data_IF_978437301748
#
_entry.id   IF_978437301748
#
_cell.length_a   1.000
_cell.length_b   1.000
_cell.length_c   1.000
_cell.angle_alpha   90.00
_cell.angle_beta   90.00
_cell.angle_gamma   90.00
#
_symmetry.space_group_name_H-M   'P 1'
#
loop_
_entity.id
_entity.type
_entity.pdbx_description
1 polymer ?
#
# COMPACT_ATOMS: atom_id res chain seq x y z
N UNK A 1 -4.58 9.56 17.48
CA UNK A 1 -3.74 8.87 16.54
C UNK A 1 -2.27 9.47 16.99
N UNK A 2 -1.59 8.29 17.70
CA UNK A 2 0.12 8.79 17.93
C UNK A 2 0.40 7.35 17.42
N UNK A 3 1.90 7.79 16.57
CA UNK A 3 2.59 6.63 15.85
C UNK A 3 3.81 7.18 16.83
N UNK A 4 4.21 5.59 17.45
CA UNK A 4 5.24 5.23 18.10
C UNK A 4 6.43 4.27 17.49
N UNK A 5 7.70 4.34 16.97
CA UNK A 5 8.24 3.71 16.47
C UNK A 5 9.28 3.49 17.66
N UNK A 6 9.18 1.87 17.29
CA UNK A 6 10.37 1.38 17.78
C UNK A 6 11.50 0.19 17.57
N UNK A 7 12.14 0.70 16.66
CA UNK A 7 13.34 0.38 15.96
C UNK A 7 12.32 -0.66 14.34
N UNK A 8 12.17 -1.68 14.48
CA UNK A 8 11.78 -2.30 13.10
C UNK A 8 10.35 -2.04 13.11
N UNK A 9 9.56 -1.87 13.87
CA UNK A 9 7.96 -1.76 13.97
C UNK A 9 7.59 -0.38 14.48
N UNK A 10 6.00 0.25 13.65
CA UNK A 10 5.74 0.77 14.16
C UNK A 10 4.36 0.96 14.92
N UNK A 11 3.55 1.22 15.70
CA UNK A 11 2.13 0.83 16.32
C UNK A 11 1.34 1.99 15.85
N UNK A 12 0.38 1.35 15.57
CA UNK A 12 -0.86 2.63 15.45
C UNK A 12 -1.98 2.41 15.70
N UNK A 13 -2.49 3.19 17.39
CA UNK A 13 -3.32 3.21 17.96
C UNK A 13 -4.53 3.99 17.28
N UNK A 14 -6.05 3.35 17.05
CA UNK A 14 -6.71 3.80 17.00
C UNK A 14 -8.26 3.73 17.66
N UNK A 15 -8.67 4.95 18.48
CA UNK A 15 -9.71 4.99 19.44
C UNK A 15 -10.62 4.62 18.28
N UNK A 16 -11.75 3.62 19.55
CA UNK A 16 -13.20 3.15 18.95
C UNK A 16 -14.22 4.77 19.00
N UNK A 17 -15.15 4.69 18.27
CA UNK A 17 -15.84 5.87 18.37
C UNK A 17 -17.65 5.05 19.20
N UNK A 18 -17.87 6.20 20.54
CA UNK A 18 -18.78 5.75 21.36
C UNK A 18 -20.25 5.87 20.20
N UNK A 19 -21.35 4.82 20.64
CA UNK A 19 -22.21 4.40 20.09
C UNK A 19 -23.42 5.83 20.50
N UNK A 20 -24.45 6.24 19.86
CA UNK A 20 -25.44 7.43 20.01
C UNK A 20 -26.51 6.56 20.35
N UNK A 21 -26.68 6.76 21.80
CA UNK A 21 -28.22 5.75 22.52
C UNK A 21 -28.56 7.09 23.51
N UNK A 22 -30.07 6.73 23.54
CA UNK A 22 -31.09 7.94 23.87
C UNK A 22 -30.80 7.76 25.39
N UNK A 23 -31.14 8.91 25.84
CA UNK A 23 -30.97 9.22 27.05
C UNK A 23 -32.20 9.75 27.95
N UNK A 24 -31.76 8.30 29.06
CA UNK A 24 -33.32 7.65 29.92
C UNK A 24 -32.81 8.75 31.21
N UNK A 25 -34.52 9.35 31.91
CA UNK A 25 -34.12 10.38 32.69
C UNK A 25 -34.60 9.97 34.22
N UNK A 26 -34.83 8.33 34.18
CA UNK A 26 -35.56 7.56 34.73
C UNK A 26 -34.41 6.55 35.45
N UNK A 27 -33.54 5.86 35.26
CA UNK A 27 -32.56 5.53 35.22
C UNK A 27 -31.15 6.26 34.93
N UNK A 28 -29.93 5.14 35.38
CA UNK A 28 -28.11 5.65 35.18
C UNK A 28 -28.40 5.06 34.05
N UNK A 29 -27.99 5.81 33.38
CA UNK A 29 -27.26 6.07 31.88
C UNK A 29 -25.78 5.12 31.62
N UNK A 30 -26.32 4.11 31.26
CA UNK A 30 -24.18 3.21 30.93
C UNK A 30 -23.90 3.89 29.72
N UNK A 31 -23.00 4.16 30.36
CA UNK A 31 -21.15 4.85 29.94
C UNK A 31 -20.26 3.91 29.35
N UNK A 32 -20.28 4.09 28.00
CA UNK A 32 -19.62 2.98 27.35
C UNK A 32 -17.79 3.67 27.87
N UNK A 33 -16.66 2.89 27.37
CA UNK A 33 -15.70 2.72 27.65
C UNK A 33 -14.83 2.97 26.92
N UNK A 34 -14.37 3.78 26.71
CA UNK A 34 -13.43 3.76 24.88
C UNK A 34 -12.31 2.86 24.56
N UNK A 35 -12.85 1.44 23.66
CA UNK A 35 -11.62 0.84 23.81
C UNK A 35 -10.54 1.04 22.51
N UNK A 36 -9.21 0.86 22.97
CA UNK A 36 -8.03 1.62 21.88
C UNK A 36 -7.48 -0.22 20.90
N UNK A 37 -7.96 0.17 19.67
CA UNK A 37 -7.25 -1.17 18.80
C UNK A 37 -5.88 -0.69 18.52
N UNK A 38 -4.75 -2.03 18.45
CA UNK A 38 -3.29 -1.16 18.48
C UNK A 38 -3.16 -2.62 17.39
N UNK A 39 -2.65 -1.89 16.11
CA UNK A 39 -2.35 -2.47 15.29
C UNK A 39 -1.01 -2.14 14.89
N UNK A 40 0.02 -3.37 15.16
CA UNK A 40 1.50 -3.31 15.01
C UNK A 40 2.09 -3.62 13.38
N UNK A 41 2.62 -2.84 12.83
CA UNK A 41 3.36 -2.78 11.62
C UNK A 41 4.67 -3.14 12.10
N UNK A 42 5.70 -4.44 11.26
CA UNK A 42 6.63 -4.75 11.06
C UNK A 42 7.03 -4.48 9.88
N UNK A 43 8.70 -4.30 9.77
CA UNK A 43 8.99 -4.24 8.83
C UNK A 43 10.12 -5.64 8.20
N UNK A 44 9.54 -6.09 7.59
CA UNK A 44 9.63 -7.47 7.00
C UNK A 44 11.07 -7.83 6.23
N UNK A 45 11.49 -7.00 5.54
CA UNK A 45 12.14 -7.52 4.43
C UNK A 45 13.07 -6.10 4.32
N UNK A 46 14.61 -6.52 4.63
CA UNK A 46 15.99 -5.90 4.24
C UNK A 46 16.13 -5.99 2.86
N UNK A 47 16.83 -5.25 2.12
CA UNK A 47 17.29 -5.68 0.78
C UNK A 47 18.85 -4.61 0.56
N UNK A 48 19.66 -5.24 -0.05
CA UNK A 48 20.75 -4.19 -0.43
C UNK A 48 21.20 -4.23 -1.66
N UNK A 49 21.85 -3.45 -2.27
CA UNK A 49 22.60 -3.52 -3.77
C UNK A 49 23.52 -2.63 -3.73
N UNK A 50 24.87 -2.94 -4.17
CA UNK A 50 25.88 -2.04 -4.36
C UNK A 50 26.64 -2.17 -5.68
N UNK A 51 27.27 -1.01 -6.15
CA UNK A 51 28.09 -1.77 -7.47
C UNK A 51 29.67 -0.76 -7.02
N UNK A 52 30.50 -1.19 -7.65
CA UNK A 52 31.84 -0.81 -7.45
C UNK A 52 31.95 -0.30 -9.06
N UNK A 53 32.45 1.29 -9.16
CA UNK A 53 32.77 2.32 -9.78
C UNK A 53 34.43 2.87 -9.73
N UNK A 54 35.04 2.68 -10.22
CA UNK A 54 36.53 2.92 -10.63
C UNK A 54 37.12 4.21 -10.63
N UNK A 55 37.76 4.94 -10.32
CA UNK A 55 38.14 6.10 -10.75
C UNK A 55 38.54 6.02 -12.25
N UNK A 56 39.09 4.82 -12.78
CA UNK A 56 39.54 4.47 -14.19
C UNK A 56 38.51 4.33 -15.03
N UNK A 57 37.86 3.84 -14.86
CA UNK A 57 36.38 3.50 -15.35
C UNK A 57 35.51 5.00 -15.68
N UNK A 58 35.58 6.48 -14.71
CA UNK A 58 34.65 7.06 -15.05
C UNK A 58 35.90 7.92 -15.77
N UNK A 59 37.24 7.91 -16.01
CA UNK A 59 37.94 8.35 -17.00
C UNK A 59 37.50 7.81 -18.07
N UNK A 60 38.01 6.75 -18.36
CA UNK A 60 37.67 5.82 -19.74
C UNK A 60 35.84 6.13 -20.51
N UNK A 61 35.15 6.55 -19.50
CA UNK A 61 33.62 6.67 -20.07
C UNK A 61 33.55 8.18 -20.62
N UNK A 62 34.33 9.10 -20.32
CA UNK A 62 34.58 10.49 -20.00
C UNK A 62 33.59 11.34 -19.25
N UNK A 63 33.27 10.61 -18.32
CA UNK A 63 32.54 10.87 -17.22
C UNK A 63 30.87 10.62 -17.14
N UNK A 64 30.30 9.94 -18.35
CA UNK A 64 29.42 9.10 -18.98
C UNK A 64 28.78 8.30 -17.84
N UNK A 65 29.87 7.51 -17.79
CA UNK A 65 28.98 6.75 -16.16
C UNK A 65 29.68 7.27 -15.18
N UNK A 66 28.85 7.97 -14.07
CA UNK A 66 29.03 8.80 -12.85
C UNK A 66 28.22 7.96 -11.92
N UNK A 67 28.59 7.39 -10.90
CA UNK A 67 27.54 7.36 -9.59
C UNK A 67 26.20 7.32 -9.73
N UNK A 68 25.75 8.88 -9.67
CA UNK A 68 24.46 9.38 -10.05
C UNK A 68 23.47 8.46 -10.92
N UNK A 69 24.26 8.90 -12.32
CA UNK A 69 23.46 8.03 -13.20
C UNK A 69 23.35 6.31 -12.92
N UNK A 70 24.43 5.39 -12.42
CA UNK A 70 23.90 4.16 -11.97
C UNK A 70 23.15 3.93 -11.05
N UNK A 71 23.00 4.55 -9.74
CA UNK A 71 22.27 5.47 -8.79
C UNK A 71 20.77 5.21 -9.18
N UNK A 72 20.66 6.16 -10.65
CA UNK A 72 19.26 6.29 -10.71
C UNK A 72 18.60 5.24 -11.75
N UNK A 73 20.08 4.80 -12.56
CA UNK A 73 19.54 3.66 -13.31
C UNK A 73 19.10 2.12 -12.32
N UNK A 74 20.05 1.93 -11.31
CA UNK A 74 19.24 0.76 -10.75
C UNK A 74 18.27 1.25 -9.98
N UNK A 75 17.68 2.07 -9.41
CA UNK A 75 16.74 2.75 -8.50
C UNK A 75 15.72 2.19 -9.95
N UNK A 76 15.66 3.10 -10.52
CA UNK A 76 14.63 2.96 -11.86
C UNK A 76 14.17 1.43 -12.48
N UNK A 77 15.40 0.70 -12.61
CA UNK A 77 14.92 -0.59 -12.81
C UNK A 77 15.11 -1.76 -12.32
N UNK A 78 15.71 -1.56 -10.95
CA UNK A 78 15.21 -2.76 -9.91
C UNK A 78 14.40 -2.29 -8.34
N UNK A 79 15.17 -1.41 -7.82
CA UNK A 79 14.60 -0.82 -6.86
C UNK A 79 12.94 -1.33 -7.03
N UNK A 80 12.55 0.05 -7.99
CA UNK A 80 11.09 0.94 -8.28
C UNK A 80 10.22 -0.37 -8.73
N UNK A 81 10.75 -1.56 -9.45
CA UNK A 81 9.57 -2.69 -9.62
C UNK A 81 9.62 -3.81 -8.93
N UNK A 82 10.49 -3.91 -7.92
CA UNK A 82 10.67 -5.00 -7.02
C UNK A 82 9.24 -4.41 -5.91
N UNK A 83 9.35 -2.84 -5.55
CA UNK A 83 8.67 -2.71 -4.86
C UNK A 83 7.33 -2.33 -5.10
N UNK A 84 7.06 -1.72 -6.01
CA UNK A 84 5.82 -1.94 -6.93
C UNK A 84 5.08 -3.07 -6.53
N UNK A 85 5.79 -4.35 -7.19
CA UNK A 85 5.63 -5.49 -7.01
C UNK A 85 5.18 -5.83 -5.20
N UNK A 86 5.88 -5.86 -4.76
CA UNK A 86 5.37 -6.12 -3.20
C UNK A 86 4.06 -5.00 -2.45
N UNK A 87 4.16 -4.15 -3.37
CA UNK A 87 3.00 -3.20 -2.69
C UNK A 87 1.62 -3.58 -3.16
N UNK A 88 2.07 -4.34 -4.69
CA UNK A 88 0.69 -4.71 -5.09
C UNK A 88 0.04 -5.93 -4.66
N UNK A 89 0.91 -7.01 -4.49
CA UNK A 89 1.03 -8.09 -3.71
C UNK A 89 0.46 -8.28 -2.05
N UNK A 90 0.79 -7.23 -1.31
CA UNK A 90 0.24 -6.88 -0.84
C UNK A 90 -0.91 -6.52 -0.37
N UNK A 91 -0.93 -5.19 -1.35
CA UNK A 91 -2.53 -4.70 -1.72
C UNK A 91 -3.51 -6.10 -1.80
N UNK A 92 -3.18 -6.69 -2.86
CA UNK A 92 -4.28 -7.80 -3.28
C UNK A 92 -3.98 -8.64 -2.23
N UNK A 93 -3.12 -9.21 -1.57
CA UNK A 93 -3.78 -10.15 -0.29
C UNK A 93 -4.60 -9.21 1.25
N UNK A 94 -3.87 -8.29 1.33
CA UNK A 94 -4.79 -7.34 2.40
C UNK A 94 -6.18 -7.13 1.52
N UNK A 95 -6.86 -7.57 0.65
CA UNK A 95 -8.25 -7.15 0.01
C UNK A 95 -9.29 -7.72 1.11
N UNK A 96 -10.21 -7.04 0.98
CA UNK A 96 -11.81 -8.17 1.89
C UNK A 96 -12.34 -9.20 0.51
N UNK A 97 -12.25 -9.06 -0.50
CA UNK A 97 -12.93 -9.51 -1.58
C UNK A 97 -12.32 -10.06 -2.70
N UNK A 98 -11.74 -11.00 -3.56
CA UNK A 98 -11.20 -11.15 -4.87
C UNK A 98 -11.92 -11.31 -5.73
N UNK A 99 -12.54 -10.73 -6.93
CA UNK A 99 -13.15 -10.87 -7.81
C UNK A 99 -12.41 -11.63 -9.03
N UNK A 100 -12.38 -13.01 -9.55
CA UNK A 100 -12.13 -13.94 -10.43
C UNK A 100 -12.47 -12.82 -11.37
N UNK A 101 -11.21 -12.71 -13.06
CA UNK A 101 -11.82 -12.08 -13.94
C UNK A 101 -11.61 -13.06 -14.82
N UNK A 102 -13.07 -13.56 -15.30
CA UNK A 102 -12.97 -14.49 -16.57
C UNK A 102 -12.40 -14.05 -18.24
N UNK A 103 -11.66 -14.57 -18.66
CA UNK A 103 -11.45 -14.22 -20.05
C UNK A 103 -12.37 -13.45 -21.10
N UNK A 104 -11.96 -12.62 -21.74
CA UNK A 104 -13.08 -11.48 -22.32
C UNK A 104 -14.76 -11.05 -21.86
N UNK A 105 -14.02 -10.68 -19.90
CA UNK A 105 -15.17 -10.74 -19.63
C UNK A 105 -14.58 -9.17 -18.60
N UNK A 106 -13.28 -8.96 -18.95
CA UNK A 106 -12.34 -8.21 -17.77
C UNK A 106 -13.08 -6.66 -17.82
N UNK A 107 -14.55 -5.96 -18.81
CA UNK A 107 -14.75 -4.71 -18.08
C UNK A 107 -16.15 -5.44 -17.17
N UNK A 108 -16.59 -6.22 -17.21
CA UNK A 108 -17.24 -6.97 -16.37
C UNK A 108 -17.34 -7.04 -15.35
N UNK A 109 -16.33 -7.84 -14.64
CA UNK A 109 -15.15 -7.70 -13.12
C UNK A 109 -15.15 -6.57 -12.68
N UNK A 110 -14.57 -5.22 -13.90
CA UNK A 110 -14.25 -4.14 -13.48
C UNK A 110 -15.58 -2.99 -12.62
N UNK A 111 -16.78 -3.66 -13.46
CA UNK A 111 -18.00 -3.17 -13.23
C UNK A 111 -18.74 -3.90 -11.80
N UNK A 112 -18.40 -5.05 -11.24
CA UNK A 112 -18.39 -5.91 -10.14
C UNK A 112 -17.57 -5.24 -9.19
N UNK A 113 -16.35 -4.99 -9.31
CA UNK A 113 -15.49 -4.04 -8.23
C UNK A 113 -16.19 -2.67 -7.55
N UNK A 114 -16.73 -2.11 -8.63
CA UNK A 114 -16.92 -0.93 -8.80
C UNK A 114 -18.31 -0.87 -7.81
N UNK A 115 -19.76 -1.94 -7.86
CA UNK A 115 -20.41 -1.79 -7.34
C UNK A 115 -20.55 -1.99 -5.58
N UNK A 116 -19.38 -3.18 -5.77
CA UNK A 116 -19.14 -3.98 -4.57
C UNK A 116 -18.20 -2.45 -3.55
N UNK A 117 -17.53 -1.54 -4.21
CA UNK A 117 -16.91 -0.74 -3.74
C UNK A 117 -17.98 0.66 -3.27
N UNK A 118 -18.96 0.64 -4.28
CA UNK A 118 -20.13 1.63 -3.60
C UNK A 118 -20.67 1.58 -2.68
N UNK A 119 -20.95 0.04 -2.41
CA UNK A 119 -21.84 0.01 -1.19
C UNK A 119 -20.93 0.12 0.29
N UNK A 120 -19.44 0.17 -0.06
CA UNK A 120 -18.51 -0.28 1.04
C UNK A 120 -18.24 1.33 1.54
N UNK A 121 -19.37 2.28 0.87
CA UNK A 121 -18.15 3.52 1.23
C UNK A 121 -16.55 4.02 1.12
N UNK A 122 -16.18 3.50 -0.01
CA UNK A 122 -14.94 3.39 -0.54
C UNK A 122 -14.52 4.89 -0.55
N UNK A 123 -13.23 5.60 -0.35
CA UNK A 123 -12.79 6.81 -0.34
C UNK A 123 -13.22 7.22 -2.00
N UNK A 124 -13.29 8.34 -2.44
CA UNK A 124 -13.48 9.00 -3.89
C UNK A 124 -12.78 9.39 -4.49
N UNK A 125 -10.88 8.52 -3.86
CA UNK A 125 -10.21 8.24 -4.58
C UNK A 125 -9.81 7.23 -5.55
N UNK A 126 -10.53 6.63 -5.97
CA UNK A 126 -10.30 5.27 -7.24
C UNK A 126 -9.41 5.25 -7.90
N UNK A 127 -8.49 4.80 -7.74
CA UNK A 127 -7.48 4.08 -8.46
C UNK A 127 -7.24 2.52 -9.38
N UNK A 128 -7.22 2.60 -10.86
CA UNK A 128 -7.17 0.72 -11.47
C UNK A 128 -5.67 1.02 -12.05
N UNK A 129 -5.44 -0.27 -11.22
CA UNK A 129 -4.08 -1.05 -12.26
C UNK A 129 -4.18 -1.49 -13.13
N UNK A 130 -4.09 -1.74 -14.57
CA UNK A 130 -4.49 -2.64 -15.67
C UNK A 130 -2.99 -2.39 -15.91
N UNK A 131 -3.14 -4.58 -16.60
CA UNK A 131 -1.39 -4.20 -17.45
C UNK A 131 -2.15 -3.45 -19.16
N UNK A 132 -0.75 -3.15 -19.84
CA UNK A 132 -0.95 -3.07 -20.88
C UNK A 132 -1.74 -3.92 -22.15
N UNK A 133 -2.10 -5.06 -21.56
CA UNK A 133 -2.55 -6.23 -22.04
C UNK A 133 -4.07 -6.08 -22.14
N UNK A 134 -4.69 -5.12 -21.68
CA UNK A 134 -6.09 -4.93 -21.50
C UNK A 134 -6.64 -3.68 -22.39
N UNK A 135 -6.08 -3.11 -22.73
CA UNK A 135 -5.90 -2.28 -23.58
C UNK A 135 -6.12 -2.50 -24.90
N UNK A 136 -5.21 -3.37 -24.94
CA UNK A 136 -5.01 -4.13 -27.14
C UNK A 136 -6.12 -5.22 -27.20
N UNK A 137 -7.15 -5.04 -26.27
CA UNK A 137 -8.46 -6.63 -26.58
C UNK A 137 -9.53 -5.10 -26.90
#
# INVERSE_FOLDING_TARGET
DAIYMEGRSFTVMKGDVAELRDYDRTQANDLDSPKITETTYFLDQEKYWGRFIDALDKRDTEGNIDVNYVVARQSAEVVAPYLDNLRFKNIAQNAKEHIAVAAKKEYDAILAVTEKMTDDIAPTNRTLFVSPAFYTK
#
